data_IF_193324334266
#
_entry.id   IF_193324334266
#
_cell.length_a   1.000
_cell.length_b   1.000
_cell.length_c   1.000
_cell.angle_alpha   90.00
_cell.angle_beta   90.00
_cell.angle_gamma   90.00
#
_symmetry.space_group_name_H-M   'P 1'
#
loop_
_entity.id
_entity.type
_entity.pdbx_description
1 polymer ?
#
# COMPACT_ATOMS: atom_id res chain seq x y z
N UNK A 1 -18.22 -4.70 1.68
CA UNK A 1 -18.82 -3.34 1.95
C UNK A 1 -18.41 -1.96 1.20
N UNK A 2 -16.97 -2.34 1.15
CA UNK A 2 -16.13 -0.92 0.84
C UNK A 2 -15.77 -0.36 -0.18
N UNK A 3 -16.53 -1.55 -1.21
CA UNK A 3 -15.89 -1.12 -2.97
C UNK A 3 -17.08 -0.74 -3.68
N UNK A 4 -18.33 -0.38 -2.84
CA UNK A 4 -19.74 -0.34 -3.89
C UNK A 4 -19.52 1.43 -4.24
N UNK A 5 -18.93 2.04 -3.31
CA UNK A 5 -18.83 3.88 -3.49
C UNK A 5 -18.89 4.52 -4.88
N UNK A 6 -17.59 3.54 -5.28
CA UNK A 6 -16.71 3.89 -6.68
C UNK A 6 -16.77 3.19 -7.54
N UNK A 7 -17.71 1.73 -7.27
CA UNK A 7 -17.28 1.25 -8.24
C UNK A 7 -17.78 1.17 -9.65
N UNK A 8 -19.12 1.74 -9.67
CA UNK A 8 -19.41 2.48 -11.12
C UNK A 8 -19.00 3.24 -11.52
N UNK A 9 -18.20 4.16 -11.12
CA UNK A 9 -17.84 5.64 -11.81
C UNK A 9 -16.33 5.36 -11.99
N UNK A 10 -15.51 4.03 -10.89
CA UNK A 10 -13.72 4.52 -10.96
C UNK A 10 -13.82 3.62 -12.39
N UNK A 11 -12.78 4.33 -13.26
CA UNK A 11 -11.74 4.15 -14.09
C UNK A 11 -10.45 3.19 -13.74
N UNK A 12 -10.15 3.35 -12.80
CA UNK A 12 -9.06 3.05 -12.34
C UNK A 12 -8.91 3.21 -10.48
N UNK A 13 -8.49 2.14 -10.09
CA UNK A 13 -8.32 1.92 -8.81
C UNK A 13 -6.68 1.96 -8.19
N UNK A 14 -6.32 2.47 -7.06
CA UNK A 14 -4.73 2.28 -6.34
C UNK A 14 -5.33 2.02 -5.21
N UNK A 15 -5.16 0.91 -4.94
CA UNK A 15 -4.44 -0.42 -3.67
C UNK A 15 -2.90 0.34 -3.04
N UNK A 16 -2.68 1.07 -1.99
CA UNK A 16 -1.35 1.03 -1.25
C UNK A 16 -0.88 0.49 -0.37
N UNK A 17 -1.36 -1.34 -1.10
CA UNK A 17 -0.55 -2.07 -0.18
C UNK A 17 -1.25 -1.90 1.40
N UNK A 18 -0.78 -3.78 2.18
CA UNK A 18 -1.44 -3.90 3.69
C UNK A 18 -2.78 -4.39 3.32
N UNK A 19 -3.34 -4.72 2.29
CA UNK A 19 -4.62 -5.26 1.86
C UNK A 19 -4.73 -6.54 3.17
N UNK A 20 -3.90 -6.95 3.29
CA UNK A 20 -3.80 -8.36 3.91
C UNK A 20 -2.68 -8.39 5.06
N UNK A 21 -3.38 -8.94 6.19
CA UNK A 21 -2.44 -8.97 7.31
C UNK A 21 -0.80 -9.70 7.24
N UNK A 22 -0.89 -11.08 6.03
CA UNK A 22 0.01 -11.40 5.40
C UNK A 22 -0.20 -11.93 4.24
N UNK A 23 0.34 -12.21 3.62
CA UNK A 23 0.45 -12.28 2.20
C UNK A 23 1.79 -13.19 1.75
N UNK A 24 1.78 -14.70 0.81
CA UNK A 24 2.37 -15.04 0.89
C UNK A 24 2.60 -16.25 -0.59
N UNK A 25 3.09 -16.34 -1.31
CA UNK A 25 2.15 -17.04 -2.67
C UNK A 25 3.28 -18.51 -2.50
N UNK A 26 2.82 -19.30 -2.35
CA UNK A 26 3.42 -21.10 -2.16
C UNK A 26 3.06 -21.36 -3.62
N UNK A 27 3.49 -22.33 -3.95
CA UNK A 27 3.61 -22.93 -5.68
C UNK A 27 2.09 -23.22 -6.16
N UNK A 28 1.19 -23.69 -5.40
CA UNK A 28 -0.65 -24.15 -5.44
C UNK A 28 -1.10 -23.39 -4.43
N UNK A 29 -0.66 -22.66 -3.87
CA UNK A 29 -1.61 -22.75 -2.51
C UNK A 29 -1.38 -21.01 -2.60
N UNK A 30 -2.30 -20.19 -1.59
CA UNK A 30 -2.50 -18.76 -1.17
C UNK A 30 -3.09 -18.82 0.42
N UNK A 31 -2.68 -17.95 1.06
CA UNK A 31 -3.32 -17.74 2.01
C UNK A 31 -5.25 -17.72 2.63
N UNK A 32 -5.87 -18.79 2.82
CA UNK A 32 -6.99 -18.33 3.13
C UNK A 32 -7.98 -17.16 3.81
N UNK A 33 -8.84 -17.04 3.96
CA UNK A 33 -9.48 -16.04 4.46
C UNK A 33 -10.29 -14.90 3.38
N UNK A 34 -9.92 -14.65 2.08
CA UNK A 34 -9.62 -13.36 1.78
C UNK A 34 -10.43 -13.81 0.20
N UNK A 35 -11.47 -14.78 -0.06
CA UNK A 35 -12.16 -15.10 -0.96
C UNK A 35 -12.99 -14.32 -1.41
N UNK A 36 -13.52 -13.07 -0.88
CA UNK A 36 -14.31 -12.16 -1.26
C UNK A 36 -13.65 -10.90 -1.99
N UNK A 37 -12.65 -10.86 -1.07
CA UNK A 37 -12.26 -9.20 -1.82
C UNK A 37 -11.15 -9.73 -3.03
N UNK A 38 -10.54 -11.05 -2.95
CA UNK A 38 -10.15 -11.33 -4.45
C UNK A 38 -10.80 -11.56 -5.73
N UNK A 39 -12.06 -12.08 -5.09
CA UNK A 39 -13.06 -11.79 -6.05
C UNK A 39 -14.17 -10.88 -6.48
N UNK A 40 -14.00 -9.93 -5.81
CA UNK A 40 -14.34 -8.54 -6.07
C UNK A 40 -13.68 -7.85 -6.85
N UNK A 41 -11.91 -8.24 -6.86
CA UNK A 41 -10.72 -7.59 -7.59
C UNK A 41 -11.25 -7.85 -8.88
N UNK A 42 -11.01 -9.48 -9.21
CA UNK A 42 -11.34 -10.38 -10.27
C UNK A 42 -12.41 -9.73 -10.88
N UNK A 43 -13.57 -9.35 -10.15
CA UNK A 43 -15.05 -8.67 -10.82
C UNK A 43 -14.79 -7.46 -11.93
N UNK A 44 -14.18 -6.09 -10.96
CA UNK A 44 -13.66 -5.54 -11.49
C UNK A 44 -13.08 -5.37 -12.58
N UNK A 45 -11.90 -5.98 -12.43
CA UNK A 45 -10.60 -6.51 -13.53
C UNK A 45 -11.42 -6.51 -14.96
N UNK A 46 -12.28 -7.81 -14.62
CA UNK A 46 -12.78 -8.48 -15.79
C UNK A 46 -13.94 -6.83 -16.14
N UNK A 47 -14.35 -6.21 -15.43
CA UNK A 47 -15.10 -5.25 -16.29
C UNK A 47 -14.18 -4.36 -16.71
N UNK A 48 -12.71 -4.22 -16.77
CA UNK A 48 -12.06 -3.12 -17.66
C UNK A 48 -11.43 -2.34 -16.35
N UNK A 49 -12.12 -2.16 -15.30
CA UNK A 49 -11.31 -1.33 -14.44
C UNK A 49 -10.01 -1.53 -14.23
N UNK A 50 -9.04 -0.59 -14.21
CA UNK A 50 -7.71 -0.94 -14.06
C UNK A 50 -7.09 -0.79 -13.15
N UNK A 51 -6.63 -1.42 -12.45
CA UNK A 51 -6.26 -1.98 -10.55
C UNK A 51 -4.76 -1.87 -10.71
N UNK A 52 -4.05 -1.09 -10.07
CA UNK A 52 -2.67 -1.22 -9.67
C UNK A 52 -2.54 -1.06 -7.83
N UNK A 53 -1.93 -2.26 -7.71
CA UNK A 53 -1.28 -2.49 -5.98
C UNK A 53 -0.08 -2.39 -5.98
N UNK A 54 0.63 -1.78 -5.12
CA UNK A 54 1.39 -1.66 -4.13
C UNK A 54 1.40 -2.57 -2.97
N UNK A 55 2.65 -2.89 -2.97
CA UNK A 55 3.03 -3.83 -2.35
C UNK A 55 3.38 -3.25 -1.02
N UNK A 56 2.83 -3.55 0.18
CA UNK A 56 3.26 -2.91 1.39
C UNK A 56 3.61 -3.82 1.87
N UNK A 57 4.34 -3.80 3.64
CA UNK A 57 5.07 -4.12 4.42
C UNK A 57 4.63 -5.47 5.10
N UNK A 58 3.36 -6.18 4.87
CA UNK A 58 2.35 -7.11 4.85
C UNK A 58 2.01 -8.34 4.28
N UNK A 59 2.10 -7.81 2.70
CA UNK A 59 1.86 -8.29 1.44
C UNK A 59 3.00 -8.01 0.35
N UNK A 60 5.12 -8.31 1.17
CA UNK A 60 5.87 -8.25 0.69
C UNK A 60 6.42 -9.46 -0.40
N UNK A 61 5.34 -10.51 -0.10
CA UNK A 61 6.18 -11.71 -0.52
C UNK A 61 4.45 -11.61 -1.96
N UNK A 62 4.74 -10.77 -2.60
CA UNK A 62 3.53 -11.40 -3.76
C UNK A 62 4.45 -11.44 -5.18
N UNK A 63 3.82 -12.53 -6.02
CA UNK A 63 4.55 -13.27 -6.90
C UNK A 63 4.19 -13.67 -8.60
N UNK A 64 3.31 -12.87 -8.69
CA UNK A 64 2.54 -12.91 -10.21
C UNK A 64 0.95 -13.58 -9.47
N UNK A 65 0.44 -13.92 -8.63
CA UNK A 65 -0.86 -13.93 -8.53
C UNK A 65 -1.75 -13.72 -8.73
N UNK A 66 -1.52 -11.82 -8.34
CA UNK A 66 -1.97 -11.33 -8.73
C UNK A 66 -2.55 -10.58 -10.62
N UNK A 67 -1.07 -10.47 -10.88
CA UNK A 67 -1.03 -10.38 -12.51
C UNK A 67 -1.43 -11.69 -13.42
N UNK A 68 -1.32 -12.83 -12.41
CA UNK A 68 -1.60 -13.84 -13.43
C UNK A 68 -3.44 -14.37 -13.26
N UNK A 69 -3.77 -14.35 -11.97
CA UNK A 69 -5.14 -14.77 -11.97
C UNK A 69 -6.27 -13.60 -11.88
N UNK A 70 -5.59 -12.10 -11.58
CA UNK A 70 -6.61 -11.09 -11.52
C UNK A 70 -5.99 -10.05 -12.40
N UNK A 71 -5.64 -9.78 -13.11
CA UNK A 71 -5.20 -9.03 -13.98
C UNK A 71 -4.74 -7.85 -13.88
N UNK A 72 -4.19 -7.93 -12.12
CA UNK A 72 -3.72 -6.82 -11.83
C UNK A 72 -2.65 -6.12 -11.60
N UNK A 73 -1.79 -4.84 -11.85
CA UNK A 73 -0.36 -4.49 -12.18
C UNK A 73 -0.18 -4.56 -10.84
N UNK A 74 0.51 -5.17 -10.65
CA UNK A 74 2.09 -4.94 -8.77
C UNK A 74 2.97 -4.45 -9.35
N UNK A 75 2.91 -3.05 -8.53
CA UNK A 75 3.84 -2.19 -8.12
C UNK A 75 4.82 -2.49 -6.50
N UNK A 76 6.09 -3.05 -7.19
CA UNK A 76 7.06 -3.05 -5.42
C UNK A 76 7.74 -1.66 -5.15
N UNK A 77 7.45 -0.89 -5.96
CA UNK A 77 8.43 0.55 -5.55
C UNK A 77 7.26 1.66 -5.69
N UNK A 78 7.21 2.97 -5.89
CA UNK A 78 7.22 4.14 -5.07
C UNK A 78 6.70 4.44 -6.64
N UNK A 79 5.72 4.75 -8.01
CA UNK A 79 6.06 5.04 -9.14
C UNK A 79 5.25 6.71 -9.25
N UNK A 80 5.76 6.84 -10.75
CA UNK A 80 5.07 8.10 -11.39
C UNK A 80 4.12 7.91 -11.95
N UNK A 81 2.54 8.45 -12.12
CA UNK A 81 1.67 8.59 -12.89
C UNK A 81 1.71 9.71 -13.25
N UNK A 82 0.60 9.90 -14.42
CA UNK A 82 0.19 10.92 -15.06
C UNK A 82 -1.30 10.58 -15.32
N UNK A 83 -2.39 11.34 -14.77
CA UNK A 83 -3.57 11.11 -14.88
C UNK A 83 -4.06 12.38 -15.30
N UNK A 84 -4.76 12.65 -16.69
CA UNK A 84 -4.61 13.88 -17.04
C UNK A 84 -3.70 14.09 -17.49
N UNK A 85 -3.78 15.60 -16.85
CA UNK A 85 -2.51 16.98 -17.03
C UNK A 85 -2.15 16.59 -15.78
N UNK A 86 -2.59 15.91 -14.57
CA UNK A 86 -1.52 16.16 -13.20
C UNK A 86 -0.64 15.16 -12.92
N UNK A 87 -0.02 15.14 -12.14
CA UNK A 87 0.94 14.36 -11.91
C UNK A 87 1.46 14.15 -10.35
N UNK A 88 1.59 12.41 -10.78
CA UNK A 88 1.09 11.66 -9.16
C UNK A 88 2.73 10.94 -9.04
N UNK A 89 2.68 11.16 -7.33
CA UNK A 89 4.44 10.22 -6.96
C UNK A 89 2.78 9.10 -6.03
N UNK A 90 2.89 7.67 -6.76
CA UNK A 90 1.80 6.77 -5.44
C UNK A 90 2.98 5.78 -5.18
N UNK A 91 2.67 5.21 -3.51
CA UNK A 91 3.41 4.21 -3.32
C UNK A 91 2.70 3.84 -1.93
N UNK A 92 3.23 2.76 -1.01
CA UNK A 92 2.87 2.47 -0.10
C UNK A 92 3.57 3.39 0.98
N UNK A 93 4.69 3.17 0.88
CA UNK A 93 5.55 4.22 2.15
C UNK A 93 6.28 4.08 2.91
N UNK A 94 6.43 2.42 3.48
CA UNK A 94 7.32 1.41 4.22
C UNK A 94 8.45 1.56 3.82
N UNK A 95 9.74 2.19 4.77
CA UNK A 95 11.07 2.27 4.63
C UNK A 95 11.49 3.06 3.95
N UNK A 96 10.66 4.27 3.46
CA UNK A 96 11.05 5.53 2.99
C UNK A 96 11.39 6.36 3.47
N UNK A 97 11.69 6.43 5.21
CA UNK A 97 12.14 7.18 6.00
C UNK A 97 13.18 7.24 6.09
N UNK A 98 14.06 8.61 6.62
CA UNK A 98 15.63 8.32 6.94
C UNK A 98 16.04 7.65 7.65
N UNK A 99 15.17 7.44 9.00
CA UNK A 99 15.85 6.96 9.94
C UNK A 99 15.61 5.32 10.06
N UNK A 100 14.48 5.34 9.59
CA UNK A 100 13.99 3.52 9.74
C UNK A 100 15.08 2.30 9.09
N UNK A 101 15.97 2.83 9.79
CA UNK A 101 17.54 1.62 9.62
C UNK A 101 17.02 0.06 10.02
N UNK A 102 16.26 -0.42 11.30
CA UNK A 102 15.75 -1.39 11.49
C UNK A 102 14.86 -2.07 10.15
N UNK A 103 13.63 -1.25 10.28
CA UNK A 103 12.96 -1.89 9.17
C UNK A 103 13.55 -2.14 8.35
N UNK A 104 14.32 -1.73 7.16
CA UNK A 104 15.30 -1.27 6.20
C UNK A 104 16.12 -2.67 6.05
N UNK A 105 16.47 -3.36 7.75
CA UNK A 105 17.52 -4.48 7.31
C UNK A 105 17.01 -5.59 7.82
N UNK A 106 15.15 -5.73 8.00
CA UNK A 106 14.46 -6.66 8.18
C UNK A 106 14.10 -6.48 6.57
N UNK A 107 13.37 -5.67 6.28
CA UNK A 107 12.66 -5.80 5.08
C UNK A 107 14.24 -6.43 3.36
N UNK A 108 15.22 -6.48 3.96
CA UNK A 108 16.22 -6.98 3.15
C UNK A 108 16.15 -8.55 3.04
N UNK A 109 16.04 -8.90 4.73
CA UNK A 109 16.10 -10.31 5.06
C UNK A 109 14.72 -10.96 4.27
N UNK A 110 13.48 -10.46 4.24
CA UNK A 110 12.09 -10.69 3.98
C UNK A 110 12.38 -10.85 2.25
N UNK A 111 12.89 -10.09 1.32
CA UNK A 111 13.25 -10.18 0.26
C UNK A 111 13.84 -10.51 -0.36
N UNK A 112 14.85 -11.03 0.77
CA UNK A 112 15.79 -11.92 0.09
C UNK A 112 15.20 -13.26 -0.76
N UNK A 113 15.40 -13.93 -1.61
CA UNK A 113 15.44 -15.24 -2.58
C UNK A 113 15.61 -16.02 -1.52
N UNK A 114 16.50 -16.26 -1.09
CA UNK A 114 16.73 -17.89 -0.56
C UNK A 114 16.11 -17.65 0.89
N UNK A 115 15.63 -16.73 1.89
CA UNK A 115 14.71 -16.97 2.75
C UNK A 115 13.28 -17.06 2.25
N UNK A 116 13.22 -16.82 1.01
CA UNK A 116 11.80 -16.86 1.02
C UNK A 116 11.37 -18.15 0.29
N UNK A 117 12.57 -18.62 -0.03
CA UNK A 117 12.63 -19.88 -0.91
C UNK A 117 12.46 -21.45 0.42
N UNK A 118 13.54 -20.75 1.19
CA UNK A 118 13.46 -21.85 2.69
C UNK A 118 11.92 -21.68 3.16
N UNK A 119 11.40 -20.51 3.31
CA UNK A 119 9.89 -20.51 3.82
C UNK A 119 8.85 -21.74 3.11
N UNK A 120 9.04 -21.31 1.77
CA UNK A 120 8.02 -22.26 0.76
C UNK A 120 8.14 -23.56 1.18
N UNK A 121 9.28 -24.56 2.27
CA UNK A 121 9.18 -25.58 2.40
C UNK A 121 8.74 -25.93 3.80
N UNK A 122 8.32 -24.43 4.64
CA UNK A 122 7.42 -24.33 5.86
C UNK A 122 5.75 -25.21 5.66
N UNK A 123 5.54 -26.31 5.79
CA UNK A 123 3.75 -26.30 5.60
C UNK A 123 2.96 -25.31 5.65
N UNK A 124 2.03 -24.88 4.64
CA UNK A 124 1.05 -23.26 4.73
C UNK A 124 0.34 -23.10 5.90
N UNK A 125 0.03 -24.31 6.48
CA UNK A 125 -0.69 -24.16 8.23
C UNK A 125 -0.23 -23.83 9.57
N UNK A 126 1.51 -24.01 8.97
CA UNK A 126 2.66 -23.55 10.17
C UNK A 126 2.97 -22.13 9.71
N UNK A 127 3.36 -22.15 8.82
CA UNK A 127 4.13 -20.90 8.34
C UNK A 127 3.06 -19.53 8.18
N UNK A 128 1.90 -19.93 7.62
CA UNK A 128 0.69 -19.00 7.30
C UNK A 128 0.35 -18.02 8.95
N UNK A 129 0.48 -19.19 10.04
CA UNK A 129 0.23 -18.61 11.42
C UNK A 129 1.18 -17.97 12.41
N UNK A 130 2.33 -18.68 11.60
CA UNK A 130 3.53 -17.89 12.55
C UNK A 130 3.40 -16.63 11.82
N UNK A 131 3.55 -16.12 10.60
CA UNK A 131 3.63 -14.86 9.98
C UNK A 131 2.51 -14.27 10.57
N UNK A 132 1.60 -14.45 10.62
CA UNK A 132 0.23 -13.74 11.18
C UNK A 132 0.64 -13.07 12.73
N UNK A 133 0.67 -14.47 13.40
CA UNK A 133 1.29 -14.00 14.76
C UNK A 133 2.47 -12.47 15.15
N UNK A 134 3.25 -13.01 14.51
CA UNK A 134 4.29 -11.57 14.25
C UNK A 134 3.84 -10.67 13.44
N UNK A 135 2.88 -10.67 12.78
CA UNK A 135 2.39 -10.00 12.45
C UNK A 135 1.44 -8.52 13.14
N UNK A 136 -0.07 -9.67 14.14
CA UNK A 136 -0.35 -9.07 14.89
C UNK A 136 0.68 -8.26 16.38
N UNK A 137 1.81 -8.73 16.13
CA UNK A 137 2.58 -9.21 17.65
C UNK A 137 3.58 -7.49 17.23
N UNK A 138 3.66 -7.70 16.23
CA UNK A 138 4.17 -6.29 15.82
C UNK A 138 3.30 -4.71 16.00
N UNK A 139 2.00 -5.22 15.49
CA UNK A 139 1.08 -4.41 15.02
C UNK A 139 1.00 -3.87 16.78
N UNK A 140 1.05 -4.57 17.47
CA UNK A 140 0.55 -4.05 18.87
C UNK A 140 1.57 -3.27 19.66
N UNK A 141 3.27 -3.69 19.20
CA UNK A 141 4.59 -2.42 19.48
C UNK A 141 4.36 -1.42 18.74
N UNK A 142 3.89 -1.44 17.98
CA UNK A 142 4.50 0.09 16.39
C UNK A 142 3.14 0.54 15.99
N UNK A 143 1.85 -0.10 16.17
CA UNK A 143 0.74 0.52 16.00
C UNK A 143 0.71 1.60 16.62
N UNK A 144 0.79 2.10 17.84
CA UNK A 144 0.70 3.37 18.07
C UNK A 144 1.20 4.48 18.25
N UNK A 145 2.80 4.15 17.34
CA UNK A 145 3.56 5.49 16.45
C UNK A 145 3.48 5.79 15.07
N UNK A 146 2.97 4.95 14.61
CA UNK A 146 2.53 4.86 13.35
C UNK A 146 1.22 5.84 13.24
N UNK A 147 0.11 6.46 14.43
CA UNK A 147 -0.60 6.30 14.39
C UNK A 147 -0.84 8.31 14.42
N UNK A 148 0.59 8.19 15.24
CA UNK A 148 0.71 9.52 15.91
C UNK A 148 1.23 10.94 15.02
N UNK A 149 0.72 11.50 14.66
CA UNK A 149 1.09 12.90 13.78
C UNK A 149 2.13 13.73 14.50
N UNK A 150 3.98 13.40 14.35
CA UNK A 150 4.82 14.01 14.52
C UNK A 150 5.28 15.52 14.00
N UNK A 151 4.38 16.33 13.17
CA UNK A 151 4.08 17.66 12.50
C UNK A 151 5.24 17.47 11.71
N UNK A 152 4.27 18.69 10.74
CA UNK A 152 4.89 18.83 8.95
C UNK A 152 6.29 18.13 8.73
N UNK A 153 7.54 18.55 9.88
CA UNK A 153 8.80 18.32 9.63
C UNK A 153 9.26 17.28 10.13
N UNK A 154 8.23 16.80 10.49
CA UNK A 154 8.61 15.32 11.71
C UNK A 154 8.84 14.29 10.87
N UNK A 155 7.39 14.32 10.09
CA UNK A 155 6.89 13.17 9.29
C UNK A 155 7.59 12.91 8.15
N UNK A 156 8.20 11.63 8.42
CA UNK A 156 9.35 10.96 7.64
C UNK A 156 8.82 10.87 6.18
N UNK A 157 7.46 10.39 5.87
CA UNK A 157 7.41 10.78 4.48
C UNK A 157 6.98 12.10 3.92
N UNK A 158 6.77 12.89 4.64
CA UNK A 158 6.44 14.71 4.10
C UNK A 158 8.34 14.73 3.71
N UNK A 159 8.67 14.97 4.64
CA UNK A 159 10.40 14.93 4.41
C UNK A 159 10.67 14.11 3.29
N UNK A 160 10.54 12.54 2.99
CA UNK A 160 10.93 11.58 1.62
C UNK A 160 10.28 12.69 0.42
N UNK A 161 8.63 13.05 0.48
CA UNK A 161 8.22 13.67 -0.49
C UNK A 161 8.71 15.52 -1.10
N UNK A 162 9.34 15.90 -0.22
CA UNK A 162 10.08 17.29 -0.12
C UNK A 162 11.03 16.85 -1.02
N UNK A 163 12.35 15.76 -0.58
CA UNK A 163 12.74 15.31 -1.15
C UNK A 163 12.90 14.66 -2.58
N UNK A 164 12.00 14.03 -3.03
CA UNK A 164 11.27 13.79 -4.19
C UNK A 164 10.75 14.96 -5.18
N UNK A 165 10.36 15.96 -4.66
CA UNK A 165 9.91 17.25 -5.11
C UNK A 165 11.18 17.90 -5.88
N UNK A 166 12.23 18.06 -4.95
CA UNK A 166 13.37 18.60 -5.25
C UNK A 166 13.65 18.25 -6.59
N UNK A 167 13.57 16.55 -7.25
CA UNK A 167 14.01 15.82 -8.37
C UNK A 167 13.58 15.95 -9.59
N UNK A 168 12.19 15.94 -8.97
CA UNK A 168 11.07 16.25 -10.07
C UNK A 168 9.61 16.91 -9.48
N UNK A 169 9.19 17.77 -10.39
CA UNK A 169 7.85 18.17 -10.10
C UNK A 169 6.72 17.26 -10.16
N UNK A 170 5.75 16.70 -9.01
CA UNK A 170 4.71 16.45 -8.88
C UNK A 170 3.66 17.23 -8.07
N UNK A 171 2.28 16.93 -8.70
CA UNK A 171 1.71 17.82 -8.13
C UNK A 171 0.82 17.09 -6.61
N UNK A 172 1.14 16.08 -6.49
CA UNK A 172 0.79 14.73 -5.74
C UNK A 172 1.74 13.51 -4.85
N UNK A 173 1.77 13.65 -3.70
CA UNK A 173 2.20 12.84 -3.39
C UNK A 173 1.71 11.67 -2.41
N UNK A 174 1.27 10.40 -3.13
CA UNK A 174 0.11 9.52 -2.41
C UNK A 174 0.71 8.56 -1.87
N UNK A 175 0.16 8.93 -0.49
CA UNK A 175 0.86 6.88 0.17
C UNK A 175 -0.13 6.51 1.46
N UNK A 176 0.26 5.56 1.45
CA UNK A 176 -0.59 4.44 3.18
C UNK A 176 0.36 4.40 3.93
N UNK A 177 0.42 3.37 4.99
CA UNK A 177 1.47 3.12 5.98
C UNK A 177 1.26 3.67 7.06
N UNK A 178 1.17 5.05 7.19
CA UNK A 178 0.79 5.30 8.09
C UNK A 178 -0.65 5.59 8.37
N UNK A 179 -1.09 5.32 9.45
CA UNK A 179 -2.41 5.05 9.81
C UNK A 179 -3.33 5.90 9.99
N UNK A 180 -3.11 7.49 9.32
CA UNK A 180 -3.14 8.88 9.46
C UNK A 180 -3.66 9.03 8.72
N UNK A 181 -4.92 9.91 8.26
CA UNK A 181 -5.38 11.19 7.09
C UNK A 181 -4.87 12.14 7.28
N UNK A 182 -3.99 12.05 6.43
CA UNK A 182 -3.44 13.85 6.16
C UNK A 182 -3.31 14.40 4.94
N UNK A 183 -3.54 15.64 4.91
CA UNK A 183 -3.55 16.25 3.20
C UNK A 183 -2.31 17.77 4.00
N UNK A 184 -1.55 17.41 3.12
CA UNK A 184 0.06 18.47 3.84
C UNK A 184 0.41 19.41 2.57
N UNK A 185 0.38 20.71 2.27
CA UNK A 185 0.51 21.44 1.84
C UNK A 185 2.36 21.44 1.67
N UNK A 186 3.17 20.96 0.30
CA UNK A 186 4.64 20.75 0.55
C UNK A 186 5.02 22.10 -0.22
N UNK A 187 4.44 22.67 -0.84
CA UNK A 187 4.71 23.98 -1.58
C UNK A 187 3.25 24.61 -1.71
N UNK A 188 2.91 25.58 -3.03
CA UNK A 188 1.92 26.05 -3.41
C UNK A 188 1.11 25.61 -4.82
N UNK A 189 2.26 24.17 -5.28
CA UNK A 189 1.61 23.79 -6.39
C UNK A 189 1.74 21.95 -6.11
N UNK A 190 2.21 21.63 -4.86
CA UNK A 190 2.52 20.36 -4.63
C UNK A 190 1.80 19.68 -3.17
N UNK A 191 1.08 18.94 -3.10
CA UNK A 191 0.89 18.20 -2.02
C UNK A 191 0.80 16.65 -2.05
N UNK A 192 1.04 16.19 0.06
CA UNK A 192 1.26 14.81 0.29
C UNK A 192 -0.19 14.79 1.00
N UNK A 193 -0.31 13.60 0.63
CA UNK A 193 -1.53 13.06 0.98
C UNK A 193 -1.14 11.61 1.72
N UNK A 194 -1.59 10.95 2.80
CA UNK A 194 -1.87 9.57 3.26
C UNK A 194 -2.83 9.47 3.33
N UNK A 195 -3.62 8.57 2.89
CA UNK A 195 -4.74 7.97 2.83
C UNK A 195 -5.35 7.43 3.95
N UNK A 196 -4.76 7.15 5.35
CA UNK A 196 -5.04 6.75 6.75
C UNK A 196 -5.46 5.29 6.16
N UNK A 197 -6.23 4.80 6.55
CA UNK A 197 -6.49 3.39 7.14
C UNK A 197 -7.89 3.03 6.82
N UNK A 198 -8.49 1.79 6.59
CA UNK A 198 -9.55 0.98 7.11
C UNK A 198 -10.10 0.35 8.04
N UNK A 199 -9.43 0.45 8.81
CA UNK A 199 -9.43 0.22 10.49
C UNK A 199 -10.32 0.82 11.27
N UNK A 200 -9.64 2.24 11.13
CA UNK A 200 -10.26 3.39 12.22
C UNK A 200 -10.94 4.47 11.59
N UNK A 201 -10.27 4.96 10.69
CA UNK A 201 -10.72 6.12 9.67
C UNK A 201 -11.22 5.89 8.62
N UNK A 202 -11.34 4.42 8.10
CA UNK A 202 -12.35 4.39 6.61
C UNK A 202 -12.10 5.31 5.98
N UNK A 203 -10.91 6.02 5.52
CA UNK A 203 -10.67 7.17 4.53
C UNK A 203 -9.59 6.45 3.50
N UNK A 204 -10.09 7.14 2.13
CA UNK A 204 -10.02 6.69 0.86
C UNK A 204 -9.80 8.20 -0.04
N UNK A 205 -8.92 8.20 -0.87
CA UNK A 205 -8.89 9.57 -2.00
C UNK A 205 -9.76 8.90 -3.31
N UNK A 206 -10.02 9.96 -4.07
CA UNK A 206 -11.19 10.16 -5.04
C UNK A 206 -10.03 11.14 -5.84
N UNK A 207 -9.51 11.08 -7.28
CA UNK A 207 -9.48 12.15 -7.78
C UNK A 207 -10.74 12.55 -9.00
N UNK A 208 -11.00 13.79 -9.25
CA UNK A 208 -12.13 13.95 -10.10
C UNK A 208 -11.96 14.62 -11.63
N UNK A 209 -10.67 14.27 -11.80
CA UNK A 209 -9.64 14.79 -13.15
C UNK A 209 -9.03 15.90 -12.80
N UNK A 210 -9.40 16.86 -11.81
CA UNK A 210 -9.02 17.82 -11.43
C UNK A 210 -8.23 18.13 -10.05
N UNK A 211 -8.41 17.80 -9.22
CA UNK A 211 -8.24 17.36 -7.52
C UNK A 211 -8.11 16.64 -6.98
N UNK A 212 -7.61 16.56 -6.08
CA UNK A 212 -7.46 15.08 -5.14
C UNK A 212 -8.30 15.10 -4.00
N UNK A 213 -9.43 14.36 -3.49
CA UNK A 213 -9.96 14.70 -2.95
C UNK A 213 -9.99 13.39 -1.28
N UNK A 214 -9.26 13.87 -0.64
CA UNK A 214 -9.31 12.89 0.66
C UNK A 214 -10.96 13.13 1.71
N UNK A 215 -11.27 11.34 1.45
CA UNK A 215 -12.84 11.30 2.07
C UNK A 215 -12.88 10.45 3.25
N UNK A 216 -13.86 10.31 4.09
CA UNK A 216 -14.02 9.26 4.85
C UNK A 216 -15.32 9.06 4.40
N UNK A 217 -15.60 7.53 5.34
CA UNK A 217 -17.19 7.07 5.32
C UNK A 217 -17.95 7.48 6.26
#
# INVERSE_FOLDING_TARGET
MYKRQVQDTASAIFLLGDLFDFWFEYKYVIPKGFTRVLGKLAELSDQGVKIHFFVGNHDLWMKGYFEEELGITVHHRPKDFTLNTTTFFIGHGDGLGPDDKGFKRLKKVFTNPFFQWAYKWIHPDIGVRFAQYLSVKNKLISGGEDARFLGNDKEWLVQYSRKKLKEKHRDYFVFGHRHLPLNIDLNDRSKYVNLGDWISHYSYAVFDNETLFLKTL
#
